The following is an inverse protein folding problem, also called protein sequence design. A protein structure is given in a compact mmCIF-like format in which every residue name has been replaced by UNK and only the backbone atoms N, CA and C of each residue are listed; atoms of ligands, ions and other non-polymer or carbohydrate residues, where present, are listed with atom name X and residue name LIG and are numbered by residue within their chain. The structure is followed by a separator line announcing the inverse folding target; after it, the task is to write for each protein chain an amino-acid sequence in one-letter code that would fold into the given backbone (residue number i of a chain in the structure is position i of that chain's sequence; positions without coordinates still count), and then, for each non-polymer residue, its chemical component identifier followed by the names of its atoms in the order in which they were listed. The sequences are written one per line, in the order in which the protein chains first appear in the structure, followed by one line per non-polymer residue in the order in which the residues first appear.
data_IF_576913309033
#
_entry.id   IF_576913309033
#
_cell.length_a   1.000
_cell.length_b   1.000
_cell.length_c   1.000
_cell.angle_alpha   90.00
_cell.angle_beta   90.00
_cell.angle_gamma   90.00
#
_symmetry.space_group_name_H-M   'P 1'
#
loop_
_entity.id
_entity.type
_entity.pdbx_description
1 polymer ?
#
# COMPACT_ATOMS: atom_id res chain seq x y z
N UNK A 1 3.73 -12.74 -53.42
CA UNK A 1 4.16 -14.26 -52.63
C UNK A 1 5.24 -13.95 -50.98
N UNK A 2 4.50 -13.62 -49.94
CA UNK A 2 3.25 -13.90 -49.51
C UNK A 2 3.61 -14.96 -47.88
N UNK A 3 3.78 -14.21 -46.94
CA UNK A 3 4.26 -15.51 -45.77
C UNK A 3 3.47 -14.47 -44.74
N UNK A 4 2.32 -15.27 -44.46
CA UNK A 4 1.66 -14.89 -43.41
C UNK A 4 1.49 -14.60 -42.14
N UNK A 5 1.44 -13.61 -41.34
CA UNK A 5 1.26 -13.45 -39.64
C UNK A 5 -0.09 -14.11 -39.32
N UNK A 6 0.29 -15.62 -38.71
CA UNK A 6 -1.13 -15.79 -37.80
C UNK A 6 -1.26 -15.36 -36.80
N UNK A 7 -2.52 -14.76 -36.50
CA UNK A 7 -3.24 -14.23 -35.76
C UNK A 7 -3.85 -15.48 -34.84
N UNK A 8 -3.99 -15.68 -33.35
CA UNK A 8 -4.35 -16.64 -32.46
C UNK A 8 -5.48 -15.49 -31.94
N UNK A 9 -6.58 -16.48 -32.73
CA UNK A 9 -7.98 -15.72 -32.20
C UNK A 9 -8.28 -16.72 -30.99
N UNK A 10 -8.30 -16.04 -29.42
CA UNK A 10 -8.72 -16.82 -28.65
C UNK A 10 -10.30 -16.95 -28.03
N UNK A 11 -11.13 -18.06 -28.21
CA UNK A 11 -12.43 -18.41 -28.19
C UNK A 11 -12.73 -18.47 -26.58
N UNK A 12 -13.82 -17.59 -26.76
CA UNK A 12 -14.48 -17.04 -25.43
C UNK A 12 -15.24 -18.60 -24.93
N UNK A 13 -15.12 -19.14 -24.15
CA UNK A 13 -15.97 -20.63 -24.14
C UNK A 13 -17.45 -19.77 -23.04
N UNK A 14 -18.66 -19.75 -23.39
CA UNK A 14 -19.38 -19.38 -22.38
C UNK A 14 -19.72 -20.51 -21.44
N UNK A 15 -19.77 -20.62 -20.31
CA UNK A 15 -19.88 -21.91 -19.86
C UNK A 15 -21.21 -21.64 -18.98
N UNK A 16 -22.82 -21.79 -19.26
CA UNK A 16 -23.83 -21.88 -18.20
C UNK A 16 -24.06 -23.00 -17.33
N UNK A 17 -23.62 -23.00 -16.65
CA UNK A 17 -24.02 -23.87 -14.92
C UNK A 17 -25.22 -23.57 -14.50
N UNK A 18 -26.37 -23.92 -14.23
CA UNK A 18 -27.49 -24.30 -13.67
C UNK A 18 -27.47 -24.79 -12.63
N UNK A 19 -26.97 -24.56 -11.53
CA UNK A 19 -27.07 -25.77 -10.46
C UNK A 19 -26.73 -24.97 -8.79
N UNK A 20 -27.72 -25.37 -7.95
CA UNK A 20 -27.68 -24.62 -6.50
C UNK A 20 -26.84 -25.20 -5.75
N UNK A 21 -25.84 -24.40 -5.72
CA UNK A 21 -24.77 -24.73 -4.79
C UNK A 21 -24.28 -23.47 -4.00
N UNK A 22 -24.57 -23.77 -2.54
CA UNK A 22 -24.19 -22.06 -1.85
C UNK A 22 -22.68 -21.52 -2.25
N UNK A 23 -22.73 -20.74 -2.50
CA UNK A 23 -21.84 -19.42 -2.82
C UNK A 23 -20.84 -19.33 -2.12
N UNK A 24 -19.69 -20.13 -1.46
CA UNK A 24 -18.46 -19.62 -0.39
C UNK A 24 -18.55 -18.25 -1.39
N UNK A 25 -18.41 -17.34 -0.15
CA UNK A 25 -17.58 -15.94 -1.35
C UNK A 25 -16.64 -16.48 -1.93
N UNK A 26 -16.20 -16.42 -2.98
CA UNK A 26 -15.05 -16.05 -3.47
C UNK A 26 -14.52 -15.06 -2.68
N UNK A 27 -12.97 -14.80 -2.52
CA UNK A 27 -12.15 -13.53 -2.33
C UNK A 27 -12.29 -13.13 -3.64
N UNK A 28 -13.24 -11.85 -3.77
CA UNK A 28 -13.28 -11.10 -5.17
C UNK A 28 -11.50 -11.21 -5.71
N UNK A 29 -11.39 -11.64 -6.39
CA UNK A 29 -10.14 -11.78 -7.29
C UNK A 29 -10.27 -9.81 -7.61
N UNK A 30 -9.53 -8.86 -7.06
CA UNK A 30 -9.56 -7.86 -7.57
C UNK A 30 -9.39 -8.13 -9.21
N UNK A 31 -9.96 -7.51 -9.52
CA UNK A 31 -9.95 -7.31 -11.46
C UNK A 31 -8.96 -6.73 -11.38
N UNK A 32 -7.42 -7.96 -12.15
CA UNK A 32 -6.39 -7.66 -12.20
C UNK A 32 -6.58 -6.81 -14.10
N UNK A 33 -6.41 -5.64 -14.14
CA UNK A 33 -6.36 -4.70 -15.45
C UNK A 33 -5.05 -4.63 -15.77
N UNK A 34 -3.57 -5.17 -15.80
CA UNK A 34 -2.20 -5.47 -15.38
C UNK A 34 -1.71 -6.03 -15.24
N UNK A 35 -0.88 -7.07 -15.23
CA UNK A 35 0.26 -7.32 -14.71
C UNK A 35 1.56 -7.71 -16.00
N UNK A 36 2.62 -7.29 -15.13
CA UNK A 36 3.89 -7.30 -16.04
C UNK A 36 4.98 -7.96 -15.41
N UNK A 37 5.80 -8.66 -16.15
CA UNK A 37 7.20 -9.33 -15.06
C UNK A 37 7.90 -8.96 -16.06
N UNK A 38 8.88 -8.70 -16.29
CA UNK A 38 10.10 -7.94 -17.14
C UNK A 38 11.47 -7.48 -16.25
N UNK A 39 13.21 -7.31 -17.17
CA UNK A 39 13.80 -6.41 -16.63
C UNK A 39 13.82 -4.81 -17.20
N UNK A 40 13.86 -4.20 -16.28
CA UNK A 40 14.16 -2.52 -16.56
C UNK A 40 15.53 -2.66 -17.50
N UNK A 41 15.63 -2.55 -18.66
CA UNK A 41 16.84 -1.86 -18.95
C UNK A 41 16.28 -1.00 -20.30
N UNK A 42 16.48 0.70 -20.66
CA UNK A 42 17.01 1.16 -19.60
C UNK A 42 16.09 1.54 -18.48
N UNK A 43 16.45 2.34 -17.64
CA UNK A 43 16.06 2.59 -15.83
C UNK A 43 14.15 2.96 -16.07
N UNK A 44 13.69 2.96 -17.26
CA UNK A 44 12.33 2.78 -16.88
C UNK A 44 11.64 1.98 -17.92
N UNK A 45 10.47 1.89 -17.90
CA UNK A 45 9.46 0.70 -18.30
C UNK A 45 8.00 1.51 -17.97
N UNK A 46 7.41 1.79 -19.31
CA UNK A 46 6.00 2.40 -19.18
C UNK A 46 4.96 1.49 -20.13
N UNK A 47 3.72 0.87 -19.53
CA UNK A 47 2.54 0.46 -19.30
C UNK A 47 1.03 1.33 -19.70
N UNK A 48 0.65 0.78 -20.50
CA UNK A 48 -0.73 1.46 -20.31
C UNK A 48 -1.55 0.67 -20.43
N UNK A 49 -2.83 1.35 -19.53
CA UNK A 49 -4.12 0.57 -19.31
C UNK A 49 -5.37 1.40 -19.51
N UNK A 50 -6.57 1.18 -20.00
CA UNK A 50 -8.06 1.82 -20.14
C UNK A 50 -8.16 2.10 -18.56
N UNK A 51 -8.99 3.24 -18.50
CA UNK A 51 -9.84 3.34 -17.06
C UNK A 51 -10.84 4.18 -16.96
N UNK A 52 -11.82 4.02 -16.06
CA UNK A 52 -12.73 4.33 -15.95
C UNK A 52 -13.36 5.39 -14.63
N UNK A 53 -13.93 6.51 -14.84
CA UNK A 53 -14.03 7.89 -13.60
C UNK A 53 -14.06 6.84 -12.59
N UNK A 54 -13.56 7.44 -11.16
CA UNK A 54 -14.09 6.17 -9.93
C UNK A 54 -13.86 5.39 -9.42
N UNK A 55 -13.26 4.87 -11.03
CA UNK A 55 -12.83 3.60 -10.38
C UNK A 55 -11.12 3.20 -9.36
N UNK A 56 -11.38 2.48 -8.94
CA UNK A 56 -10.34 2.49 -7.15
C UNK A 56 -9.55 1.37 -7.53
N UNK A 57 -8.38 1.79 -7.85
CA UNK A 57 -7.25 0.72 -8.43
C UNK A 57 -6.20 0.72 -7.23
N UNK A 58 -5.31 -0.55 -7.50
CA UNK A 58 -3.78 -0.23 -6.35
C UNK A 58 -2.92 -0.89 -7.77
N UNK A 59 -1.77 -0.19 -7.51
CA UNK A 59 -0.50 -0.53 -8.64
C UNK A 59 0.07 -0.61 -7.67
N UNK A 60 0.74 -1.97 -7.64
CA UNK A 60 1.93 -2.21 -7.09
C UNK A 60 3.08 -2.18 -7.69
N UNK A 61 4.35 -1.89 -7.64
CA UNK A 61 5.76 -2.40 -8.01
C UNK A 61 7.05 -2.79 -7.21
N UNK A 62 7.23 -4.29 -7.27
CA UNK A 62 8.04 -4.52 -6.75
C UNK A 62 9.30 -5.10 -6.79
N UNK A 63 10.55 -5.31 -6.61
CA UNK A 63 11.97 -5.46 -6.85
C UNK A 63 12.92 -5.82 -5.52
N UNK A 64 13.32 -6.56 -5.97
CA UNK A 64 14.81 -7.01 -4.74
C UNK A 64 16.00 -6.29 -5.67
N UNK A 65 15.85 -5.96 -6.85
CA UNK A 65 17.22 -6.24 -7.74
C UNK A 65 17.49 -4.20 -7.78
N UNK A 66 16.15 -3.40 -6.94
CA UNK A 66 16.40 -2.02 -7.14
C UNK A 66 15.53 -1.27 -6.47
N UNK A 67 15.24 0.06 -5.95
CA UNK A 67 14.49 0.61 -5.33
C UNK A 67 13.44 0.82 -6.30
N UNK A 68 12.32 0.22 -6.01
CA UNK A 68 11.20 0.99 -7.11
C UNK A 68 10.63 2.40 -7.04
N UNK A 69 10.03 3.00 -8.36
CA UNK A 69 9.35 4.55 -7.73
C UNK A 69 8.49 3.93 -9.30
N UNK A 70 7.47 4.23 -8.70
CA UNK A 70 6.09 4.56 -9.74
C UNK A 70 5.12 5.81 -9.83
N UNK A 71 5.07 6.37 -11.12
CA UNK A 71 4.46 7.01 -11.47
C UNK A 71 3.03 6.45 -12.40
N UNK A 72 1.73 7.20 -12.04
CA UNK A 72 0.43 7.27 -13.01
C UNK A 72 0.50 8.42 -13.29
N UNK A 73 0.47 8.38 -14.52
CA UNK A 73 -0.01 9.75 -16.16
C UNK A 73 -1.07 9.57 -16.58
N UNK A 74 -2.11 10.80 -17.01
CA UNK A 74 -2.99 10.52 -17.35
C UNK A 74 -2.20 10.98 -19.43
N UNK A 75 -3.42 10.52 -19.69
CA UNK A 75 -3.25 10.68 -21.88
C UNK A 75 -2.30 11.94 -22.20
N UNK A 76 -2.92 13.09 -21.48
CA UNK A 76 -1.69 14.57 -21.87
C UNK A 76 -0.48 14.30 -21.09
N UNK A 77 -0.42 13.53 -20.31
CA UNK A 77 1.42 13.28 -19.66
C UNK A 77 1.07 13.88 -18.44
N UNK A 78 -0.36 14.19 -17.63
CA UNK A 78 0.31 14.84 -16.29
C UNK A 78 0.44 14.07 -15.44
N UNK A 79 0.42 14.15 -13.82
CA UNK A 79 0.53 13.12 -13.26
C UNK A 79 -0.72 13.07 -11.92
N UNK A 80 -0.91 12.33 -12.23
CA UNK A 80 -2.35 11.56 -11.39
C UNK A 80 -2.00 10.91 -10.15
N UNK A 81 -0.62 10.56 -9.63
CA UNK A 81 0.16 9.84 -8.37
C UNK A 81 1.10 9.27 -8.70
N UNK A 82 2.28 9.54 -7.61
CA UNK A 82 3.19 9.44 -7.34
C UNK A 82 3.46 8.16 -6.48
N UNK A 83 4.57 7.28 -6.18
CA UNK A 83 5.13 6.87 -4.98
C UNK A 83 6.65 5.72 -5.55
N UNK A 84 6.88 6.30 -4.04
CA UNK A 84 8.79 5.75 -3.94
C UNK A 84 8.92 4.75 -3.08
N UNK A 85 7.77 5.06 -1.92
CA UNK A 85 7.91 3.99 -0.84
C UNK A 85 6.62 3.41 -0.13
N UNK A 86 6.55 2.33 0.39
CA UNK A 86 5.55 2.16 1.14
C UNK A 86 5.40 1.02 2.41
N UNK A 87 4.39 1.64 2.87
CA UNK A 87 4.34 0.30 3.94
C UNK A 87 5.64 0.38 5.37
N UNK A 88 6.49 0.35 5.36
CA UNK A 88 7.87 0.44 5.52
C UNK A 88 8.63 -0.61 4.61
N UNK A 89 8.37 -0.69 3.59
CA UNK A 89 9.21 -0.87 2.55
C UNK A 89 9.51 -0.37 1.55
N UNK A 90 10.62 -0.70 1.27
CA UNK A 90 11.46 0.51 -0.31
C UNK A 90 10.31 -0.02 -1.57
N UNK A 91 9.32 -0.77 -1.61
CA UNK A 91 8.39 -1.35 -2.66
C UNK A 91 7.47 0.24 -2.58
N UNK A 92 7.01 0.37 -4.25
CA UNK A 92 5.98 1.52 -4.58
C UNK A 92 4.75 0.60 -4.56
N UNK A 93 3.88 1.28 -4.22
CA UNK A 93 1.97 1.18 -3.97
C UNK A 93 1.33 2.53 -4.39
N UNK A 94 0.58 2.73 -5.40
CA UNK A 94 -0.46 3.45 -5.56
C UNK A 94 -1.65 3.22 -5.42
N UNK A 95 -2.73 3.47 -4.36
CA UNK A 95 -4.13 3.59 -4.08
C UNK A 95 -4.65 4.68 -4.51
N UNK A 96 -5.57 4.76 -5.76
CA UNK A 96 -5.96 5.53 -6.57
C UNK A 96 -7.39 5.37 -7.13
N UNK A 97 -8.18 6.70 -7.06
CA UNK A 97 -9.68 6.85 -7.38
C UNK A 97 -9.69 7.30 -8.64
N UNK A 98 -9.24 6.85 -9.53
CA UNK A 98 -9.50 7.46 -11.15
C UNK A 98 -9.98 8.77 -11.44
N UNK A 99 -9.68 9.82 -11.91
CA UNK A 99 -10.34 11.29 -12.12
C UNK A 99 -11.67 11.07 -13.05
N UNK A 100 -11.11 10.34 -14.43
CA UNK A 100 -11.95 10.58 -15.77
C UNK A 100 -12.23 9.21 -16.37
N UNK A 101 -13.09 9.23 -17.45
CA UNK A 101 -12.50 8.15 -18.57
C UNK A 101 -11.38 8.74 -19.26
N UNK A 102 -10.24 7.71 -19.05
CA UNK A 102 -8.90 7.95 -19.53
C UNK A 102 -8.10 6.32 -20.26
N UNK A 103 -7.35 6.54 -20.73
CA UNK A 103 -5.68 5.77 -21.19
C UNK A 103 -4.87 6.60 -19.98
N UNK A 104 -4.55 5.93 -19.44
CA UNK A 104 -3.34 5.61 -18.26
C UNK A 104 -2.20 5.25 -18.43
N UNK A 105 -0.90 5.87 -18.21
CA UNK A 105 0.47 5.46 -18.28
C UNK A 105 0.74 5.27 -17.21
N UNK A 106 1.04 3.79 -16.67
CA UNK A 106 2.13 3.39 -15.56
C UNK A 106 3.67 3.81 -15.74
N UNK A 107 4.38 4.73 -15.05
CA UNK A 107 5.52 4.33 -15.25
C UNK A 107 6.55 3.88 -13.84
N UNK A 108 7.33 2.96 -14.43
CA UNK A 108 8.05 2.05 -13.42
C UNK A 108 9.22 2.37 -13.68
N UNK A 109 10.07 2.78 -12.61
CA UNK A 109 11.21 3.28 -12.96
C UNK A 109 12.80 2.46 -11.72
N UNK A 110 13.80 3.14 -11.92
CA UNK A 110 14.60 2.28 -10.96
C UNK A 110 14.82 3.67 -10.37
N UNK A 111 15.15 3.81 -8.97
CA UNK A 111 15.43 5.06 -8.04
C UNK A 111 16.67 5.51 -8.55
N UNK A 112 18.00 4.86 -8.41
CA UNK A 112 19.53 5.24 -8.64
C UNK A 112 19.64 5.01 -10.38
N UNK A 113 18.77 4.18 -11.22
CA UNK A 113 19.00 3.49 -12.68
C UNK A 113 19.95 2.69 -12.72
N UNK A 114 20.04 2.03 -12.03
CA UNK A 114 21.00 0.58 -11.60
C UNK A 114 19.98 -0.80 -12.62
N UNK A 115 18.24 -0.59 -12.88
CA UNK A 115 17.48 -1.14 -13.38
C UNK A 115 17.46 -2.67 -12.75
N UNK A 116 17.06 -3.69 -13.24
CA UNK A 116 16.55 -5.40 -12.78
C UNK A 116 15.08 -5.76 -12.42
N UNK A 117 15.45 -6.65 -12.48
CA UNK A 117 14.01 -7.75 -12.42
C UNK A 117 12.73 -7.17 -11.55
N UNK A 118 11.40 -7.34 -11.86
CA UNK A 118 10.35 -6.29 -11.18
C UNK A 118 9.20 -7.12 -11.60
N UNK A 119 8.18 -6.63 -10.78
CA UNK A 119 6.57 -7.55 -10.86
C UNK A 119 6.02 -6.05 -10.91
N UNK A 120 5.25 -5.66 -11.78
CA UNK A 120 4.35 -4.83 -11.45
C UNK A 120 2.78 -5.20 -12.04
N UNK A 121 2.23 -4.77 -10.72
CA UNK A 121 0.48 -5.33 -10.96
C UNK A 121 -0.67 -3.97 -10.91
N UNK A 122 -1.11 -3.81 -11.64
CA UNK A 122 -2.46 -3.16 -11.99
C UNK A 122 -4.11 -3.82 -11.55
N UNK A 123 -4.44 -3.64 -10.52
CA UNK A 123 -6.05 -4.53 -9.87
C UNK A 123 -6.71 -3.38 -9.40
N UNK A 124 -7.71 -3.60 -9.15
CA UNK A 124 -8.69 -3.51 -8.29
C UNK A 124 -8.52 -3.20 -6.89
N UNK A 125 -8.80 -1.80 -5.77
CA UNK A 125 -8.31 -1.56 -4.76
C UNK A 125 -9.21 -3.24 -4.16
N UNK A 126 -8.38 -3.48 -2.36
CA UNK A 126 -8.82 -3.99 -2.14
C UNK A 126 -9.75 -3.17 -0.71
N UNK A 127 -11.02 -3.28 0.00
CA UNK A 127 -11.25 -2.94 1.27
C UNK A 127 -10.17 -2.21 1.96
N UNK A 128 -9.17 -3.17 2.40
CA UNK A 128 -8.54 -2.57 3.50
C UNK A 128 -7.36 -1.52 2.96
N UNK A 129 -6.88 -1.65 1.79
CA UNK A 129 -6.37 -0.69 0.87
C UNK A 129 -7.03 1.10 1.08
N UNK A 130 -8.51 0.90 0.08
CA UNK A 130 -9.48 2.02 0.42
C UNK A 130 -9.06 2.46 1.63
N UNK A 131 -9.48 1.65 3.01
CA UNK A 131 -9.57 2.27 4.66
C UNK A 131 -8.23 2.90 4.96
N UNK A 132 -6.73 2.02 4.25
CA UNK A 132 -5.64 2.39 4.73
C UNK A 132 -5.65 3.90 3.89
N UNK A 133 -5.86 3.92 2.92
CA UNK A 133 -5.73 5.06 2.00
C UNK A 133 -6.33 6.28 3.19
N UNK A 134 -7.53 5.96 3.18
CA UNK A 134 -8.10 6.95 4.25
C UNK A 134 -7.62 7.41 4.92
N UNK A 135 -7.24 6.65 6.24
CA UNK A 135 -6.20 6.93 7.11
C UNK A 135 -4.81 8.00 6.82
N UNK A 136 -4.13 7.53 5.96
CA UNK A 136 -3.26 8.43 5.34
C UNK A 136 -3.39 9.79 5.18
N UNK A 137 -5.03 10.23 4.17
CA UNK A 137 -5.42 11.07 3.89
C UNK A 137 -5.44 11.65 4.97
N UNK A 138 -5.96 11.25 6.02
CA UNK A 138 -6.61 11.71 7.87
C UNK A 138 -5.42 12.23 8.37
N UNK A 139 -4.62 11.59 8.51
CA UNK A 139 -2.80 11.96 9.13
C UNK A 139 -2.38 13.24 8.10
N UNK A 140 -2.45 13.24 7.01
CA UNK A 140 -1.73 14.66 6.46
C UNK A 140 -2.85 15.78 6.49
N UNK A 141 -3.63 15.43 7.00
CA UNK A 141 -4.68 16.76 7.67
C UNK A 141 -4.51 16.67 8.85
N UNK A 142 -3.77 15.95 9.42
CA UNK A 142 -4.07 16.05 10.77
C UNK A 142 -5.19 15.80 11.84
N UNK A 143 -5.75 15.20 11.13
CA UNK A 143 -7.45 14.56 11.84
C UNK A 143 -6.74 13.41 12.67
N UNK A 144 -5.80 13.20 13.50
CA UNK A 144 -5.24 12.16 14.13
C UNK A 144 -6.66 10.97 15.00
N UNK A 145 -8.17 11.42 15.03
CA UNK A 145 -8.96 11.01 15.47
C UNK A 145 -9.14 9.96 14.93
N UNK A 146 -9.54 10.77 13.55
CA UNK A 146 -10.30 10.19 12.21
C UNK A 146 -8.97 9.28 12.01
N UNK A 147 -7.88 9.37 11.86
CA UNK A 147 -6.93 8.63 11.57
C UNK A 147 -6.88 7.06 12.20
N UNK A 148 -6.88 7.45 14.02
CA UNK A 148 -6.98 6.36 14.26
C UNK A 148 -7.71 5.05 14.19
N UNK A 149 -9.44 5.86 14.09
CA UNK A 149 -10.40 4.72 13.74
C UNK A 149 -10.21 4.62 11.99
N UNK A 150 -9.69 5.08 11.12
CA UNK A 150 -9.75 4.22 9.89
C UNK A 150 -8.86 3.42 10.01
N UNK A 151 -6.99 3.31 10.78
CA UNK A 151 -6.37 2.73 10.40
C UNK A 151 -7.37 1.72 11.46
N UNK A 152 -7.67 1.61 12.26
CA UNK A 152 -8.50 0.72 13.27
C UNK A 152 -9.43 -0.37 12.54
N UNK A 153 -10.25 0.16 11.69
CA UNK A 153 -10.87 -0.40 10.37
C UNK A 153 -10.32 -1.34 9.30
N UNK A 154 -8.93 -0.15 9.51
CA UNK A 154 -7.95 -1.11 8.28
C UNK A 154 -7.50 -2.54 8.98
N UNK A 155 -7.22 -2.68 10.32
CA UNK A 155 -6.53 -3.92 11.05
C UNK A 155 -7.77 -4.92 11.36
N UNK A 156 -8.93 -4.40 11.18
CA UNK A 156 -10.10 -5.10 10.77
C UNK A 156 -10.01 -5.94 10.16
N UNK A 157 -9.76 -5.22 8.56
CA UNK A 157 -10.21 -5.84 7.41
C UNK A 157 -9.02 -6.45 7.34
N UNK A 158 -7.63 -6.59 7.42
CA UNK A 158 -7.04 -7.30 7.41
C UNK A 158 -5.47 -7.43 8.57
N UNK A 159 -5.51 -8.11 9.15
CA UNK A 159 -4.87 -8.37 10.04
C UNK A 159 -3.08 -8.34 10.49
N UNK A 160 -3.02 -9.05 9.24
CA UNK A 160 -1.43 -9.36 8.82
C UNK A 160 -0.73 -8.12 7.93
N UNK A 161 -0.85 -6.88 7.99
CA UNK A 161 -0.43 -5.57 7.41
C UNK A 161 0.16 -4.86 8.45
N UNK A 162 1.03 -4.84 8.96
CA UNK A 162 2.16 -3.91 9.77
C UNK A 162 2.03 -2.90 9.58
N UNK A 163 1.68 -2.33 8.01
CA UNK A 163 1.70 -0.73 8.21
C UNK A 163 0.35 -0.06 8.75
N UNK A 164 -0.31 -0.24 8.67
CA UNK A 164 -1.70 0.01 9.91
C UNK A 164 -1.59 -0.24 11.14
N UNK A 165 -1.10 -1.21 11.69
CA UNK A 165 -0.42 -1.06 12.98
C UNK A 165 0.54 0.35 13.34
N UNK A 166 1.51 0.49 12.36
CA UNK A 166 2.30 1.25 12.12
C UNK A 166 1.95 2.93 12.28
N UNK A 167 1.01 2.97 11.66
CA UNK A 167 0.09 4.24 11.23
C UNK A 167 -0.78 4.35 12.11
N UNK A 168 -1.27 3.26 13.02
CA UNK A 168 -2.18 3.65 14.07
C UNK A 168 -1.50 4.55 15.22
N UNK A 169 -0.25 3.84 15.02
CA UNK A 169 0.82 4.09 16.41
C UNK A 169 1.34 5.87 16.16
N UNK A 170 1.38 6.14 14.91
CA UNK A 170 1.95 7.44 14.52
C UNK A 170 0.71 8.16 15.08
N UNK A 171 -0.04 7.69 14.85
CA UNK A 171 -1.49 8.35 14.54
C UNK A 171 -1.78 9.00 16.10
N UNK A 172 -1.72 7.97 17.16
CA UNK A 172 -1.70 8.34 18.32
C UNK A 172 -1.51 9.32 19.41
N UNK A 173 0.07 9.00 18.82
CA UNK A 173 1.56 9.77 18.93
C UNK A 173 1.11 11.15 18.76
N UNK A 174 0.71 11.61 17.40
CA UNK A 174 0.44 12.65 16.58
C UNK A 174 -0.87 13.47 17.47
N UNK A 175 -1.92 12.80 17.70
CA UNK A 175 -2.89 13.14 18.58
C UNK A 175 -2.63 13.49 20.20
N UNK A 176 -1.89 12.94 20.66
CA UNK A 176 -0.82 13.52 21.74
C UNK A 176 -0.47 14.89 22.13
N UNK A 177 0.88 14.93 20.60
CA UNK A 177 1.43 15.95 20.41
C UNK A 177 0.81 16.95 20.13
N UNK A 178 -0.29 16.86 19.51
CA UNK A 178 -1.73 18.27 19.43
C UNK A 178 -2.02 18.51 20.49
N UNK A 179 -2.79 17.60 21.09
CA UNK A 179 -3.18 18.10 22.20
C UNK A 179 -2.75 18.69 23.73
N UNK A 180 -1.65 17.93 23.49
CA UNK A 180 -0.62 18.49 24.31
C UNK A 180 0.65 19.35 24.15
N UNK A 181 0.83 19.58 22.92
CA UNK A 181 1.73 20.50 22.61
C UNK A 181 3.33 20.69 23.51
N UNK A 182 2.92 22.04 23.58
CA UNK A 182 4.63 22.34 24.94
C UNK A 182 4.80 21.46 26.29
N UNK A 183 3.64 21.07 26.24
CA UNK A 183 3.47 20.03 27.98
C UNK A 183 4.69 18.58 27.37
N UNK A 184 4.56 18.50 26.15
CA UNK A 184 5.33 16.89 26.41
C UNK A 184 7.09 17.99 26.42
N UNK A 185 7.68 17.66 27.41
CA UNK A 185 9.17 17.98 27.59
C UNK A 185 9.76 16.95 27.08
N UNK A 186 9.41 15.55 27.96
CA UNK A 186 10.48 14.66 27.49
C UNK A 186 9.19 13.16 27.25
N UNK A 187 9.30 11.88 26.39
CA UNK A 187 8.53 10.69 26.85
C UNK A 187 7.83 10.50 28.08
N UNK A 188 8.19 10.93 29.07
CA UNK A 188 7.54 10.43 30.54
C UNK A 188 6.14 11.37 30.40
N UNK A 189 5.63 12.66 29.95
CA UNK A 189 4.73 13.21 29.67
C UNK A 189 3.65 12.73 28.79
N UNK A 190 3.98 11.47 27.55
CA UNK A 190 2.82 10.69 27.08
C UNK A 190 2.28 9.98 28.22
N UNK A 191 1.12 10.57 28.01
CA UNK A 191 -0.02 9.73 28.66
C UNK A 191 0.17 8.18 28.65
N UNK A 192 0.31 6.94 30.01
CA UNK A 192 0.10 6.02 30.41
C UNK A 192 -0.71 5.32 29.14
N UNK A 193 -1.89 5.25 28.41
CA UNK A 193 -2.78 4.90 27.71
C UNK A 193 -2.51 4.80 26.12
N UNK A 194 -1.90 6.02 25.99
CA UNK A 194 -1.52 6.16 24.25
C UNK A 194 -0.07 5.30 24.48
N UNK A 195 0.49 5.51 25.55
CA UNK A 195 2.15 4.45 25.36
C UNK A 195 2.13 3.29 25.51
N UNK A 196 0.87 2.63 26.21
CA UNK A 196 0.39 1.33 26.13
C UNK A 196 -0.31 1.05 24.78
N UNK A 197 -1.06 1.87 24.20
CA UNK A 197 -1.56 1.70 22.62
C UNK A 197 -0.27 1.69 21.11
N UNK A 198 0.41 2.48 21.86
CA UNK A 198 1.84 2.69 20.44
C UNK A 198 2.18 1.21 20.81
N UNK A 199 3.02 0.60 22.40
CA UNK A 199 3.59 -0.40 22.58
C UNK A 199 3.47 -1.61 21.33
N UNK A 200 1.66 -1.75 22.19
CA UNK A 200 1.23 -2.85 21.64
C UNK A 200 0.77 -3.03 20.03
N UNK A 201 1.27 -1.64 19.22
CA UNK A 201 1.21 -1.51 17.94
C UNK A 201 2.47 -1.95 17.35
N UNK A 202 3.62 -1.21 18.02
CA UNK A 202 4.84 -1.59 17.46
C UNK A 202 5.19 -3.11 17.74
N UNK A 203 4.70 -3.81 18.87
CA UNK A 203 5.25 -5.04 18.91
C UNK A 203 4.31 -5.81 18.20
N UNK A 204 3.16 -5.65 17.54
CA UNK A 204 2.42 -6.28 16.42
C UNK A 204 2.40 -6.43 15.11
N UNK A 205 3.06 -4.96 15.03
CA UNK A 205 3.92 -4.52 13.35
C UNK A 205 5.01 -5.48 13.66
N UNK A 206 5.98 -5.36 14.71
CA UNK A 206 7.17 -5.78 14.84
C UNK A 206 7.19 -7.21 14.60
N UNK A 207 6.37 -8.26 14.71
CA UNK A 207 5.54 -9.90 14.86
C UNK A 207 5.34 -9.98 13.29
N UNK A 208 4.78 -9.08 12.52
CA UNK A 208 4.36 -9.36 11.35
C UNK A 208 5.71 -9.07 10.32
N UNK A 209 6.11 -7.66 10.47
CA UNK A 209 7.78 -7.89 10.00
C UNK A 209 8.63 -9.14 10.00
N UNK A 210 8.94 -9.42 11.00
CA UNK A 210 9.72 -10.67 10.93
C UNK A 210 9.44 -11.96 10.17
N UNK A 211 8.04 -11.99 10.78
CA UNK A 211 7.43 -12.73 9.86
C UNK A 211 7.46 -12.90 8.35
N UNK A 212 7.72 -11.67 7.76
CA UNK A 212 8.08 -11.29 6.45
C UNK A 212 9.03 -11.63 5.71
N UNK A 213 10.03 -11.22 7.03
CA UNK A 213 11.66 -11.47 6.44
C UNK A 213 12.27 -10.12 6.53
N UNK A 214 11.73 -9.70 7.29
CA UNK A 214 12.45 -7.97 7.79
C UNK A 214 12.57 -7.90 9.00
N UNK A 215 13.44 -8.63 9.92
CA UNK A 215 14.20 -8.65 10.94
C UNK A 215 14.79 -7.28 11.52
N UNK A 216 15.87 -6.46 11.11
CA UNK A 216 16.10 -5.56 11.10
C UNK A 216 15.07 -4.51 11.68
N UNK A 217 13.93 -4.42 10.83
CA UNK A 217 12.86 -3.36 11.28
C UNK A 217 11.98 -4.01 12.57
N UNK A 218 11.86 -5.46 12.59
CA UNK A 218 11.06 -5.73 13.99
C UNK A 218 11.92 -5.60 15.28
N UNK A 219 13.10 -5.54 15.02
CA UNK A 219 13.97 -5.40 16.14
C UNK A 219 14.29 -4.07 16.47
N UNK A 220 14.47 -2.81 15.45
CA UNK A 220 14.15 -1.51 15.77
C UNK A 220 12.71 -1.09 16.19
N UNK A 221 11.47 -1.91 15.71
CA UNK A 221 10.52 -1.23 16.71
C UNK A 221 10.38 -2.15 17.97
N UNK A 222 10.55 -3.05 17.90
CA UNK A 222 10.75 -3.86 19.68
C UNK A 222 11.81 -3.04 20.64
N UNK A 223 13.04 -2.37 20.02
CA UNK A 223 13.44 -1.71 20.96
C UNK A 223 12.85 -0.22 21.36
N UNK A 224 11.60 0.48 20.05
CA UNK A 224 11.29 1.66 20.23
C UNK A 224 10.00 1.22 21.70
N UNK A 225 9.43 0.42 21.15
CA UNK A 225 8.59 -0.51 22.43
C UNK A 225 9.11 -0.52 23.66
N UNK A 226 10.65 -0.97 24.13
CA UNK A 226 10.96 -1.18 25.20
C UNK A 226 11.81 -0.08 25.52
N UNK A 227 11.77 1.24 24.80
CA UNK A 227 12.11 2.62 25.58
C UNK A 227 10.64 2.91 26.12
N UNK A 228 10.09 3.04 25.33
CA UNK A 228 8.87 3.41 26.15
C UNK A 228 8.06 2.89 27.22
N UNK A 229 8.33 1.67 27.39
CA UNK A 229 8.20 0.74 28.60
C UNK A 229 8.74 1.24 29.75
N UNK A 230 10.33 1.71 29.55
CA UNK A 230 11.07 1.78 30.81
C UNK A 230 11.18 3.52 30.88
N UNK A 231 10.14 3.85 30.34
CA UNK A 231 9.69 5.37 30.90
C UNK A 231 9.20 5.60 32.48
N UNK A 232 9.66 5.58 33.81
CA UNK A 232 9.07 6.12 34.66
C UNK A 232 8.26 7.12 34.45
N UNK A 233 6.69 7.13 35.39
CA UNK A 233 6.00 8.48 35.43
C UNK A 233 6.68 9.42 36.26
#
# INVERSE_FOLDING_TARGET
MGSARRFLQAIAISVTLSGLGMAMPQPLLAETLLENQGTITPAEATYTFEGTEGQELTITLESDDFDPVLLLLDSNGEEVAFNDDFGGSLNSKIIVTLPADDTYTVVARSFAGDGGDYDLVVRASTPFELTFATAEDLMMVEDFEGAIAAYTEAIDLDPEQSSAYLGRAQAVLGQVYTEQGDQIESPADIPAAAREAVIADFEQAADLMEASGSDNWAESLREQAQLLRLIDP
#
